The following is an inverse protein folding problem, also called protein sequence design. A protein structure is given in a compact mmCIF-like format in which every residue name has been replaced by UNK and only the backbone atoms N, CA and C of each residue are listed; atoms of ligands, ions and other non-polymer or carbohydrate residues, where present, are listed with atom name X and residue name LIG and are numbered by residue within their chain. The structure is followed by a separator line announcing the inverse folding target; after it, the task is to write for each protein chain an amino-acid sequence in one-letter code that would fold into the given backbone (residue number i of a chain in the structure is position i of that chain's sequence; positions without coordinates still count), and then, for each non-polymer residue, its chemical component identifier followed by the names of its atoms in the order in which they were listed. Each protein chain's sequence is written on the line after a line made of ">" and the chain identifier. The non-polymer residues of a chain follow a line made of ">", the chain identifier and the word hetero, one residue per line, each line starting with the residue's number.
data_IF_543267463253
#
_entry.id   IF_543267463253
#
_cell.length_a   1.000
_cell.length_b   1.000
_cell.length_c   1.000
_cell.angle_alpha   90.00
_cell.angle_beta   90.00
_cell.angle_gamma   90.00
#
_symmetry.space_group_name_H-M   'P 1'
#
loop_
_entity.id
_entity.type
_entity.pdbx_description
1 polymer ?
#
# COMPACT_ATOMS: atom_id res chain seq x y z
N UNK A 1 -56.35 -5.31 34.35
CA UNK A 1 -54.82 -4.18 34.50
C UNK A 1 -53.67 -5.30 34.74
N UNK A 2 -53.18 -5.63 33.53
CA UNK A 2 -51.05 -6.08 34.06
C UNK A 2 -51.00 -6.12 32.35
N UNK A 3 -50.22 -4.94 33.06
CA UNK A 3 -49.20 -4.27 31.96
C UNK A 3 -48.58 -5.49 31.71
N UNK A 4 -47.85 -5.47 29.84
CA UNK A 4 -46.78 -6.09 29.18
C UNK A 4 -45.94 -5.18 28.93
N UNK A 5 -44.43 -5.25 29.54
CA UNK A 5 -43.20 -5.00 29.19
C UNK A 5 -42.60 -6.29 28.58
N UNK A 6 -42.59 -5.59 26.98
CA UNK A 6 -41.41 -6.41 25.85
C UNK A 6 -40.55 -5.24 25.94
N UNK A 7 -39.64 -5.81 26.56
CA UNK A 7 -37.88 -5.19 26.78
C UNK A 7 -37.27 -5.60 24.92
N UNK A 8 -37.49 -5.07 23.85
CA UNK A 8 -36.98 -5.21 23.03
C UNK A 8 -35.64 -4.44 22.58
N UNK A 9 -34.65 -5.67 22.89
CA UNK A 9 -33.35 -5.24 23.10
C UNK A 9 -32.67 -5.36 22.18
N UNK A 10 -32.56 -4.05 20.90
CA UNK A 10 -32.35 -3.79 19.55
C UNK A 10 -31.01 -3.50 19.79
N UNK A 11 -29.84 -4.64 20.35
CA UNK A 11 -28.36 -4.22 19.91
C UNK A 11 -27.91 -4.00 18.68
N UNK A 12 -27.99 -2.78 18.45
CA UNK A 12 -27.47 -2.11 17.44
C UNK A 12 -25.74 -1.58 18.19
N UNK A 13 -24.98 -2.23 17.92
CA UNK A 13 -23.74 -2.22 18.34
C UNK A 13 -22.89 -1.55 16.71
N UNK A 14 -23.72 -0.33 16.71
CA UNK A 14 -22.59 0.90 15.82
C UNK A 14 -21.32 1.15 16.52
N UNK A 15 -20.09 0.08 15.93
CA UNK A 15 -19.36 0.70 16.29
C UNK A 15 -18.78 1.96 14.89
N UNK A 16 -18.61 2.94 15.94
CA UNK A 16 -18.29 4.28 15.09
C UNK A 16 -16.45 4.42 14.90
N UNK A 17 -15.92 3.95 14.04
CA UNK A 17 -14.83 4.15 13.81
C UNK A 17 -14.57 5.10 13.05
N UNK A 18 -13.29 6.09 13.51
CA UNK A 18 -13.37 7.46 12.81
C UNK A 18 -11.86 7.68 12.85
N UNK A 19 -10.65 6.69 12.76
CA UNK A 19 -9.31 6.81 12.23
C UNK A 19 -8.91 8.08 11.40
N UNK A 20 -7.54 8.80 11.23
CA UNK A 20 -7.60 9.65 9.74
C UNK A 20 -6.15 9.61 9.47
N UNK A 21 -5.91 8.73 8.52
CA UNK A 21 -4.87 8.43 7.54
C UNK A 21 -4.38 9.31 6.64
N UNK A 22 -3.27 10.01 6.93
CA UNK A 22 -2.69 11.34 5.74
C UNK A 22 -1.62 10.67 5.11
N UNK A 23 -0.82 10.39 4.11
CA UNK A 23 0.14 10.27 3.65
C UNK A 23 0.57 11.94 3.32
N UNK A 24 1.83 12.01 3.60
CA UNK A 24 2.17 13.83 3.37
C UNK A 24 3.12 14.29 3.48
N UNK A 25 3.65 14.11 1.87
CA UNK A 25 4.80 14.71 1.46
C UNK A 25 6.02 13.73 0.74
N UNK A 26 6.03 13.46 -0.59
CA UNK A 26 6.93 12.59 -0.76
C UNK A 26 7.81 13.62 -1.46
N UNK A 27 9.29 13.62 -0.63
CA UNK A 27 10.40 14.17 -1.02
C UNK A 27 11.27 13.78 -2.20
N UNK A 28 11.00 14.45 -3.42
CA UNK A 28 12.30 14.19 -4.19
C UNK A 28 14.09 14.78 -4.28
N UNK A 29 14.75 13.35 -4.63
CA UNK A 29 15.91 14.11 -5.02
C UNK A 29 15.97 13.38 -7.04
N UNK A 30 14.90 13.94 -7.69
CA UNK A 30 15.46 13.48 -8.84
C UNK A 30 16.47 13.52 -9.69
N UNK A 31 17.57 12.65 -9.84
CA UNK A 31 18.47 12.66 -10.57
C UNK A 31 18.66 12.56 -11.93
N UNK A 32 18.55 13.47 -12.72
CA UNK A 32 18.86 13.42 -14.44
C UNK A 32 17.87 12.69 -15.37
N UNK A 33 16.83 12.00 -14.80
CA UNK A 33 15.83 11.05 -15.75
C UNK A 33 14.84 11.66 -15.44
N UNK A 34 13.49 11.68 -16.45
CA UNK A 34 11.87 12.23 -16.76
C UNK A 34 11.94 10.76 -16.77
N UNK A 35 11.57 10.00 -15.08
CA UNK A 35 10.70 8.91 -14.38
C UNK A 35 9.09 9.78 -14.14
N UNK A 36 8.28 9.65 -14.64
CA UNK A 36 6.46 9.68 -14.83
C UNK A 36 5.62 8.53 -14.31
N UNK A 37 5.22 8.84 -13.44
CA UNK A 37 4.50 8.07 -12.81
C UNK A 37 2.59 8.01 -12.87
N UNK A 38 2.04 7.74 -13.11
CA UNK A 38 0.65 7.12 -12.72
C UNK A 38 0.14 6.29 -11.46
N UNK A 39 -1.51 6.45 -11.06
CA UNK A 39 -1.90 5.22 -10.18
C UNK A 39 -3.27 5.02 -10.65
N UNK A 40 -3.61 3.64 -10.60
CA UNK A 40 -5.25 3.11 -10.95
C UNK A 40 -5.24 2.47 -9.00
N UNK A 41 -6.31 2.78 -8.44
CA UNK A 41 -6.77 2.01 -6.96
C UNK A 41 -7.53 1.86 -7.10
N UNK A 42 -8.30 0.82 -6.17
CA UNK A 42 -9.07 0.35 -5.88
C UNK A 42 -9.32 0.38 -3.76
N UNK A 43 -10.35 -0.02 -3.57
CA UNK A 43 -10.49 -0.43 -1.98
C UNK A 43 -11.92 -0.56 -1.61
N UNK A 44 -11.82 -1.70 -0.20
CA UNK A 44 -13.40 -1.81 0.11
C UNK A 44 -13.91 -0.78 0.25
N UNK A 45 -15.39 -0.77 -0.31
CA UNK A 45 -16.30 0.42 0.18
C UNK A 45 -16.66 0.27 2.27
N UNK A 46 -16.50 0.96 2.56
CA UNK A 46 -17.26 1.74 3.71
C UNK A 46 -18.55 1.33 3.94
N UNK A 47 -19.35 1.40 2.83
CA UNK A 47 -20.29 1.55 2.68
C UNK A 47 -21.04 -0.30 2.03
N UNK A 48 -20.31 -0.74 1.81
CA UNK A 48 -20.96 -1.89 0.69
C UNK A 48 -20.10 -3.39 1.05
N UNK A 49 -18.78 -3.08 1.91
CA UNK A 49 -18.01 -4.19 1.65
C UNK A 49 -17.50 -4.68 0.61
N UNK A 50 -17.45 -4.21 -0.56
CA UNK A 50 -16.87 -4.68 -1.86
C UNK A 50 -16.01 -3.49 -2.61
N UNK A 51 -14.53 -4.43 -2.91
CA UNK A 51 -13.56 -3.54 -3.83
C UNK A 51 -14.46 -2.82 -4.95
N UNK A 52 -14.02 -1.41 -4.65
CA UNK A 52 -14.60 -0.20 -5.63
C UNK A 52 -13.37 0.64 -6.07
N UNK A 53 -12.85 1.01 -7.19
CA UNK A 53 -12.40 2.04 -7.48
C UNK A 53 -12.23 3.50 -6.58
N UNK A 54 -10.91 3.21 -6.53
CA UNK A 54 -11.22 4.60 -5.85
C UNK A 54 -10.20 5.89 -6.57
N UNK A 55 -11.27 6.83 -6.14
CA UNK A 55 -10.52 8.00 -6.88
C UNK A 55 -9.73 8.71 -6.34
N UNK A 56 -9.81 9.06 -5.18
CA UNK A 56 -8.57 9.62 -4.35
C UNK A 56 -6.95 9.77 -4.53
N UNK A 57 -6.91 8.08 -4.57
CA UNK A 57 -5.68 7.58 -4.73
C UNK A 57 -5.37 7.09 -6.63
N UNK A 58 -6.65 7.50 -7.32
CA UNK A 58 -5.94 7.20 -8.72
C UNK A 58 -5.65 8.75 -9.13
N UNK A 59 -4.78 8.80 -9.97
CA UNK A 59 -4.61 9.96 -10.67
C UNK A 59 -3.46 9.68 -11.98
N UNK A 60 -3.29 10.28 -13.02
CA UNK A 60 -3.13 10.14 -14.53
C UNK A 60 -1.44 10.68 -14.10
N UNK A 61 -0.90 10.17 -15.58
CA UNK A 61 0.73 10.59 -15.41
C UNK A 61 1.18 11.94 -15.29
N UNK A 62 2.01 11.58 -14.35
CA UNK A 62 2.83 13.14 -14.05
C UNK A 62 4.06 12.95 -13.04
N UNK A 63 4.89 13.95 -13.11
CA UNK A 63 5.77 14.04 -12.13
C UNK A 63 5.21 13.72 -10.45
N UNK A 64 5.77 13.10 -9.67
CA UNK A 64 5.10 12.56 -8.17
C UNK A 64 5.76 14.36 -7.56
N UNK A 65 4.89 14.61 -6.89
CA UNK A 65 4.57 16.12 -6.07
C UNK A 65 4.00 15.80 -4.70
N UNK A 66 2.94 15.56 -4.83
CA UNK A 66 1.61 15.48 -3.51
C UNK A 66 1.00 13.92 -3.64
N UNK A 67 1.04 13.05 -4.48
CA UNK A 67 0.17 12.44 -4.56
C UNK A 67 0.33 11.37 -4.04
N UNK A 68 -1.01 10.72 -3.62
CA UNK A 68 -0.79 9.63 -2.75
C UNK A 68 -1.17 8.26 -2.96
N UNK A 69 -0.30 7.48 -2.89
CA UNK A 69 -0.61 5.62 -3.35
C UNK A 69 -1.97 5.66 -2.34
N UNK A 70 -1.56 5.98 -0.96
CA UNK A 70 -2.80 5.36 -0.30
C UNK A 70 -3.31 6.48 0.81
N UNK A 71 -4.63 6.67 1.18
CA UNK A 71 -5.25 7.56 1.96
C UNK A 71 -6.29 7.18 2.06
N UNK A 72 -6.48 6.53 3.79
CA UNK A 72 -7.60 6.39 4.81
C UNK A 72 -8.15 6.85 4.99
N UNK A 73 -9.46 6.59 5.75
CA UNK A 73 -10.29 8.07 6.56
C UNK A 73 -10.67 7.20 7.35
N UNK A 74 -10.97 5.81 7.65
CA UNK A 74 -11.97 5.02 8.39
C UNK A 74 -11.52 3.29 7.94
N UNK A 75 -10.60 3.21 8.27
CA UNK A 75 -9.96 2.24 8.22
C UNK A 75 -10.25 0.46 9.00
N UNK A 76 -11.05 -0.24 8.81
CA UNK A 76 -11.90 -1.26 9.74
C UNK A 76 -11.32 -2.19 9.38
N UNK A 77 -11.17 -3.23 10.31
CA UNK A 77 -10.58 -4.53 10.42
C UNK A 77 -11.01 -5.37 9.16
N UNK A 78 -9.97 -6.05 8.21
CA UNK A 78 -10.44 -6.67 7.07
C UNK A 78 -10.62 -6.38 5.86
N UNK A 79 -10.38 -4.97 6.24
CA UNK A 79 -10.19 -3.65 4.60
C UNK A 79 -9.30 -4.07 4.00
N UNK A 80 -9.01 -3.57 2.80
CA UNK A 80 -8.36 -3.86 1.82
C UNK A 80 -8.18 -2.49 1.07
N UNK A 81 -7.14 -2.68 0.27
CA UNK A 81 -7.12 -1.49 -1.24
C UNK A 81 -5.70 -2.44 -1.87
N UNK A 82 -6.04 -1.89 -3.01
CA UNK A 82 -4.86 -2.55 -4.12
C UNK A 82 -4.37 -1.22 -4.79
N UNK A 83 -3.68 -0.82 -5.80
CA UNK A 83 -3.13 -0.16 -6.89
C UNK A 83 -1.93 -0.55 -7.72
N UNK A 84 -2.07 -0.47 -9.33
CA UNK A 84 -1.42 -0.36 -9.90
C UNK A 84 -0.46 0.53 -9.74
N UNK A 85 0.65 0.90 -9.67
CA UNK A 85 1.89 1.80 -9.92
C UNK A 85 2.60 2.01 -11.11
N UNK A 86 2.28 2.73 -12.08
CA UNK A 86 2.51 2.37 -13.73
C UNK A 86 4.25 3.67 -13.27
N UNK A 87 5.07 3.17 -13.99
CA UNK A 87 7.06 3.58 -14.01
C UNK A 87 6.78 3.93 -15.48
N UNK A 88 7.45 5.19 -15.79
CA UNK A 88 7.02 5.26 -17.14
C UNK A 88 8.18 5.86 -17.91
N UNK A 89 9.54 5.46 -18.20
CA UNK A 89 10.69 5.86 -18.18
C UNK A 89 11.15 6.50 -19.94
N UNK A 90 11.18 7.32 -19.55
CA UNK A 90 10.78 8.64 -20.73
C UNK A 90 11.61 8.14 -22.02
N UNK A 91 13.44 8.19 -21.41
CA UNK A 91 14.32 8.77 -22.64
C UNK A 91 15.36 7.75 -22.65
N UNK A 92 16.21 7.40 -21.21
CA UNK A 92 17.10 6.66 -20.81
C UNK A 92 17.11 5.33 -20.50
N UNK A 93 18.13 4.25 -20.27
CA UNK A 93 17.58 3.23 -20.18
C UNK A 93 17.92 3.40 -18.72
N UNK A 94 17.86 2.83 -17.91
CA UNK A 94 17.57 2.89 -16.18
C UNK A 94 17.68 1.93 -15.05
N UNK A 95 18.23 2.41 -14.15
CA UNK A 95 18.37 1.57 -12.94
C UNK A 95 16.62 2.55 -11.93
N UNK A 96 16.16 1.39 -11.41
CA UNK A 96 15.29 2.01 -10.75
C UNK A 96 15.01 1.38 -9.26
N UNK A 97 15.04 2.20 -7.97
CA UNK A 97 14.67 1.72 -6.56
C UNK A 97 13.45 2.67 -6.76
N UNK A 98 13.13 1.81 -5.63
CA UNK A 98 11.71 2.32 -4.44
C UNK A 98 11.74 2.29 -2.90
N UNK A 99 11.46 3.32 -2.46
CA UNK A 99 12.22 3.29 -1.00
C UNK A 99 11.03 3.81 -0.79
N UNK A 100 10.64 3.33 0.62
CA UNK A 100 9.16 3.54 1.34
C UNK A 100 9.74 3.52 3.14
N UNK A 101 9.76 4.88 3.75
CA UNK A 101 9.65 5.65 4.97
C UNK A 101 8.61 5.75 5.49
N UNK A 102 8.13 5.48 6.63
CA UNK A 102 7.52 5.59 7.91
C UNK A 102 7.70 6.80 8.89
N UNK A 103 6.65 7.82 8.26
CA UNK A 103 7.26 9.10 8.83
C UNK A 103 6.72 9.45 9.77
N UNK A 104 5.42 8.65 10.38
CA UNK A 104 4.76 8.88 11.57
C UNK A 104 3.90 7.84 12.00
N UNK A 105 3.59 7.64 13.27
CA UNK A 105 2.73 6.57 13.97
C UNK A 105 2.47 7.05 15.36
N UNK A 106 1.43 8.21 14.55
CA UNK A 106 0.95 8.60 16.32
C UNK A 106 -0.23 8.27 17.15
N UNK A 107 -0.60 7.81 17.98
CA UNK A 107 -1.72 7.70 18.98
C UNK A 107 -1.90 9.36 19.23
N UNK A 108 -3.55 9.37 18.56
CA UNK A 108 -4.04 10.69 18.58
C UNK A 108 -4.74 11.24 19.74
N UNK A 109 -5.61 10.17 20.35
CA UNK A 109 -6.74 10.13 21.54
C UNK A 109 -7.05 9.20 21.83
N UNK A 110 -6.89 8.59 23.23
CA UNK A 110 -7.39 6.93 24.00
C UNK A 110 -9.10 7.40 24.30
N UNK A 111 -9.55 6.78 23.41
CA UNK A 111 -11.36 6.40 23.46
C UNK A 111 -11.45 5.84 24.69
N UNK A 112 -12.52 5.83 25.20
CA UNK A 112 -13.09 4.64 26.32
C UNK A 112 -13.14 3.00 25.88
N UNK A 113 -13.65 2.87 24.33
CA UNK A 113 -12.72 1.39 23.64
C UNK A 113 -11.76 0.70 23.65
N UNK A 114 -10.90 2.41 23.27
CA UNK A 114 -9.17 1.58 23.13
C UNK A 114 -8.25 1.56 24.50
N UNK A 115 -9.10 2.34 25.59
CA UNK A 115 -8.67 2.29 26.83
C UNK A 115 -9.00 0.51 27.38
N UNK A 116 -10.20 -0.09 27.09
CA UNK A 116 -10.97 -0.94 27.93
C UNK A 116 -10.24 -2.33 26.84
N UNK A 117 -9.72 -1.85 25.60
CA UNK A 117 -9.20 -2.95 25.20
C UNK A 117 -7.33 -3.29 25.24
N UNK A 118 -7.23 -2.25 26.17
CA UNK A 118 -5.51 -2.43 26.74
C UNK A 118 -4.58 -1.62 26.13
N UNK A 119 -5.24 -0.56 25.68
CA UNK A 119 -4.30 0.50 25.16
C UNK A 119 -3.93 1.48 25.93
N UNK A 120 -2.83 2.66 25.71
CA UNK A 120 -2.02 2.92 26.47
C UNK A 120 -2.60 4.48 26.22
N UNK A 121 -2.84 4.93 27.20
CA UNK A 121 -3.61 6.52 27.41
C UNK A 121 -2.51 7.44 27.03
N UNK A 122 -2.82 8.26 25.44
CA UNK A 122 -2.06 9.06 24.90
C UNK A 122 -1.32 10.35 25.76
N UNK A 123 -1.78 10.56 26.96
CA UNK A 123 -0.87 11.18 28.05
C UNK A 123 0.01 10.56 28.26
N UNK A 124 0.36 9.23 28.20
CA UNK A 124 1.66 8.46 28.57
C UNK A 124 2.59 7.82 27.49
N UNK A 125 1.77 7.56 26.41
CA UNK A 125 2.18 7.06 24.80
C UNK A 125 1.63 8.14 23.71
N UNK A 126 2.65 8.59 23.01
CA UNK A 126 2.23 9.32 21.88
C UNK A 126 2.04 8.52 20.47
N UNK A 127 2.84 6.69 20.64
CA UNK A 127 3.25 6.10 19.68
C UNK A 127 2.01 5.02 19.18
N UNK A 128 1.27 5.13 18.04
CA UNK A 128 -0.03 4.10 17.96
C UNK A 128 0.66 2.64 17.47
N UNK A 129 -0.65 2.05 17.18
CA UNK A 129 -0.35 0.26 16.88
C UNK A 129 -1.31 0.17 15.80
N UNK A 130 -1.21 1.41 15.16
CA UNK A 130 -2.24 1.11 13.45
C UNK A 130 -0.77 0.78 12.34
N UNK A 131 -0.26 1.05 12.31
CA UNK A 131 1.23 1.10 11.62
C UNK A 131 1.70 -0.55 11.35
N UNK A 132 1.76 -1.79 12.78
CA UNK A 132 1.91 -2.53 13.16
C UNK A 132 0.98 -3.39 12.44
N UNK A 133 -0.68 -2.96 12.25
CA UNK A 133 -1.42 -3.67 11.87
C UNK A 133 -1.89 -3.91 10.16
N UNK A 134 -1.67 -2.57 9.46
CA UNK A 134 -1.83 -2.55 8.53
C UNK A 134 -0.35 -2.85 7.95
N UNK A 135 -0.85 -4.44 6.58
CA UNK A 135 0.08 -5.24 6.59
C UNK A 135 0.45 -4.75 4.87
N UNK A 136 1.13 -4.66 3.68
CA UNK A 136 1.34 -4.27 2.51
C UNK A 136 1.80 -5.56 1.72
N UNK A 137 1.65 -5.70 0.27
CA UNK A 137 2.30 -6.63 -0.19
C UNK A 137 2.33 -6.09 -1.70
N UNK A 138 3.48 -6.02 -2.51
CA UNK A 138 4.11 -5.86 -3.75
C UNK A 138 4.94 -6.99 -4.65
N UNK A 139 4.23 -6.28 -6.01
CA UNK A 139 4.60 -7.65 -6.56
C UNK A 139 5.07 -7.08 -8.12
N UNK A 140 5.96 -7.52 -8.95
CA UNK A 140 6.24 -7.32 -10.37
C UNK A 140 4.76 -7.44 -11.11
N UNK A 141 4.27 -5.99 -11.62
CA UNK A 141 2.79 -6.66 -12.37
C UNK A 141 2.68 -6.31 -13.79
N UNK A 142 2.07 -7.26 -14.54
CA UNK A 142 2.18 -6.69 -16.00
C UNK A 142 0.42 -5.99 -16.60
N UNK A 143 0.27 -5.11 -15.18
CA UNK A 143 -0.56 -3.74 -15.63
C UNK A 143 -2.37 -3.99 -15.34
N UNK A 144 -2.28 -5.66 -14.91
CA UNK A 144 -3.64 -5.23 -14.77
C UNK A 144 -4.56 -5.64 -13.80
N UNK A 145 -3.55 -5.13 -12.78
CA UNK A 145 -3.71 -5.07 -11.01
C UNK A 145 -4.74 -6.52 -10.49
N UNK A 146 -3.93 -7.76 -10.65
CA UNK A 146 -4.47 -8.88 -10.17
C UNK A 146 -2.72 -9.54 -9.90
N UNK A 147 -2.45 -10.25 -8.67
CA UNK A 147 -1.78 -10.97 -8.34
C UNK A 147 -1.65 -12.11 -9.15
N UNK A 148 -0.64 -12.52 -10.03
CA UNK A 148 -0.86 -14.00 -10.27
C UNK A 148 -0.02 -15.21 -10.21
N UNK A 149 -0.39 -16.55 -10.75
CA UNK A 149 1.04 -17.23 -10.73
C UNK A 149 2.28 -17.23 -12.08
N UNK A 150 3.05 -17.08 -11.26
CA UNK A 150 4.58 -17.08 -11.98
C UNK A 150 4.67 -15.27 -11.91
N UNK A 151 4.32 -13.90 -10.78
CA UNK A 151 4.61 -12.58 -10.68
C UNK A 151 5.45 -12.79 -9.83
N UNK A 152 6.63 -11.94 -9.75
CA UNK A 152 7.45 -11.79 -8.45
C UNK A 152 7.23 -10.62 -7.33
N UNK A 153 6.59 -11.81 -6.58
CA UNK A 153 6.41 -10.81 -5.04
C UNK A 153 7.91 -10.25 -4.67
N UNK A 154 7.68 -9.12 -4.57
CA UNK A 154 8.59 -8.30 -3.64
C UNK A 154 8.54 -8.45 -1.89
N UNK A 155 9.50 -8.14 -1.13
CA UNK A 155 10.04 -8.30 0.29
C UNK A 155 8.81 -7.29 0.76
N UNK A 156 7.49 -7.47 1.64
CA UNK A 156 6.64 -7.05 2.13
C UNK A 156 6.02 -7.01 3.58
N UNK A 157 5.41 -6.85 4.13
CA UNK A 157 5.15 -6.46 5.51
C UNK A 157 4.50 -5.77 6.20
N UNK A 158 4.19 -4.97 7.54
CA UNK A 158 3.75 -4.11 8.25
C UNK A 158 4.87 -2.89 8.47
N UNK A 159 4.81 -1.33 8.39
CA UNK A 159 5.66 -0.42 8.52
C UNK A 159 6.46 -0.45 10.08
N UNK A 160 5.43 -0.60 10.77
CA UNK A 160 5.42 -0.78 12.20
C UNK A 160 6.67 -1.47 12.29
N UNK A 161 7.35 -2.46 12.35
CA UNK A 161 8.24 -3.25 12.41
C UNK A 161 9.26 -2.22 12.31
N UNK A 162 9.57 -2.03 11.14
CA UNK A 162 10.93 -0.83 10.75
C UNK A 162 11.23 0.40 11.72
N UNK A 163 10.17 1.45 12.48
CA UNK A 163 10.43 2.20 13.29
C UNK A 163 10.05 3.24 12.72
N UNK A 164 9.74 4.58 13.28
CA UNK A 164 9.75 5.51 12.32
C UNK A 164 10.91 6.36 11.84
N UNK A 165 10.97 6.58 10.94
CA UNK A 165 12.07 7.32 10.21
C UNK A 165 12.77 6.20 9.77
N UNK A 166 12.52 5.10 9.90
CA UNK A 166 13.08 3.92 9.16
C UNK A 166 12.69 4.19 7.35
N UNK A 167 13.69 4.03 6.57
CA UNK A 167 13.79 3.79 5.32
C UNK A 167 14.07 2.49 4.57
N UNK A 168 12.88 1.75 3.95
CA UNK A 168 13.61 0.26 3.46
C UNK A 168 13.35 0.60 1.92
N UNK A 169 14.42 0.04 1.69
CA UNK A 169 14.77 0.23 -0.20
C UNK A 169 14.67 -1.15 -0.77
N UNK A 170 13.56 -0.86 -1.62
CA UNK A 170 13.19 -2.27 -2.94
C UNK A 170 14.15 -1.97 -4.15
N UNK A 171 14.80 -2.61 -4.29
CA UNK A 171 15.82 -3.22 -5.83
C UNK A 171 14.51 -4.09 -6.93
N UNK A 172 13.91 -2.73 -7.87
CA UNK A 172 13.21 -3.04 -8.72
C UNK A 172 14.04 -3.46 -10.07
N UNK A 173 15.41 -2.51 -9.96
CA UNK A 173 15.72 -2.79 -11.17
C UNK A 173 17.67 -2.03 -10.60
N UNK A 174 18.36 -3.06 -10.97
CA UNK A 174 19.84 -2.73 -10.72
C UNK A 174 20.72 -3.57 -11.72
N UNK A 175 22.39 -3.44 -11.22
CA UNK A 175 23.46 -4.30 -12.06
C UNK A 175 23.16 -5.69 -11.63
N UNK A 176 22.29 -6.19 -10.37
CA UNK A 176 22.86 -7.08 -10.07
C UNK A 176 20.78 -8.13 -9.88
N UNK A 177 19.97 -7.23 -10.05
CA UNK A 177 18.83 -7.53 -10.08
C UNK A 177 17.65 -6.94 -10.92
N UNK A 178 16.69 -7.62 -11.36
CA UNK A 178 15.27 -6.80 -12.22
C UNK A 178 14.06 -7.72 -12.02
N UNK A 179 13.37 -7.15 -11.69
CA UNK A 179 11.74 -7.63 -11.23
C UNK A 179 11.22 -8.22 -12.11
N UNK A 180 11.01 -7.82 -13.24
CA UNK A 180 10.30 -7.76 -14.32
C UNK A 180 11.18 -8.64 -15.47
N UNK A 181 12.33 -9.33 -15.12
CA UNK A 181 13.30 -9.94 -15.87
C UNK A 181 14.05 -11.06 -15.52
N UNK A 182 14.01 -12.02 -15.98
CA UNK A 182 14.79 -13.43 -15.85
C UNK A 182 16.62 -12.96 -15.80
N UNK A 183 16.68 -12.01 -15.39
CA UNK A 183 18.47 -11.79 -16.48
C UNK A 183 18.57 -10.39 -15.81
N UNK A 184 20.27 -10.48 -14.84
CA UNK A 184 20.86 -10.08 -14.24
C UNK A 184 20.99 -8.79 -14.79
N UNK A 185 21.84 -7.75 -14.06
CA UNK A 185 22.08 -6.54 -15.18
C UNK A 185 21.50 -6.19 -16.45
N UNK A 186 20.06 -5.97 -16.38
CA UNK A 186 19.16 -5.52 -17.64
C UNK A 186 18.52 -4.49 -16.79
N UNK A 187 19.00 -2.76 -17.12
CA UNK A 187 18.20 -1.66 -17.01
C UNK A 187 16.86 -1.84 -17.57
N UNK A 188 15.88 -0.86 -17.53
CA UNK A 188 14.71 -0.83 -17.90
C UNK A 188 15.22 0.27 -19.25
N UNK A 189 14.30 -0.17 -20.50
CA UNK A 189 15.13 0.63 -21.54
C UNK A 189 13.72 1.78 -21.14
N UNK A 190 14.87 3.03 -22.05
CA UNK A 190 14.39 4.11 -22.28
C UNK A 190 12.35 4.03 -23.40
N UNK A 191 11.77 4.53 -23.24
CA UNK A 191 10.41 4.37 -23.27
C UNK A 191 9.62 2.93 -22.83
N UNK A 192 9.90 2.46 -22.11
CA UNK A 192 9.61 1.50 -21.32
C UNK A 192 8.36 1.86 -20.22
N UNK A 193 7.28 0.91 -20.23
CA UNK A 193 6.28 1.34 -19.22
C UNK A 193 6.42 0.13 -18.19
N UNK A 194 6.33 -0.08 -16.61
CA UNK A 194 6.38 -1.08 -16.16
C UNK A 194 5.28 -0.64 -14.92
N UNK A 195 5.08 -2.04 -14.43
CA UNK A 195 4.04 -1.99 -13.43
C UNK A 195 4.08 -2.54 -11.71
N UNK A 196 4.11 -2.22 -10.86
CA UNK A 196 4.13 -2.46 -9.60
C UNK A 196 2.50 -2.48 -9.05
N UNK A 197 2.26 -3.53 -8.98
CA UNK A 197 1.13 -4.06 -7.73
C UNK A 197 1.69 -3.77 -6.55
N UNK A 198 0.06 -3.50 -6.14
CA UNK A 198 0.70 -2.83 -4.46
C UNK A 198 -0.93 -3.56 -3.64
N UNK A 199 -1.15 -4.35 -3.29
CA UNK A 199 -1.94 -4.31 -2.12
C UNK A 199 -1.91 -4.21 -0.30
N UNK A 200 -2.75 -3.68 0.12
CA UNK A 200 -2.67 -3.37 1.75
C UNK A 200 -3.97 -3.85 2.32
N UNK A 201 -3.62 -4.39 3.39
CA UNK A 201 -4.67 -5.00 4.34
C UNK A 201 -4.60 -4.64 6.12
N UNK A 202 -5.55 -4.19 6.38
CA UNK A 202 -5.58 -3.81 7.73
C UNK A 202 -6.29 -5.69 8.22
N UNK A 203 -5.47 -6.24 8.58
CA UNK A 203 -5.19 -7.53 9.02
C UNK A 203 -4.05 -8.20 8.19
N UNK A 204 -4.14 -9.90 8.38
CA UNK A 204 -3.18 -10.62 7.56
C UNK A 204 -3.11 -10.57 6.41
N UNK A 205 -2.33 -10.34 5.66
CA UNK A 205 -1.71 -10.13 3.81
C UNK A 205 -1.57 -11.35 3.66
N UNK A 206 -1.95 -11.90 2.95
CA UNK A 206 -1.05 -12.92 1.98
C UNK A 206 -1.54 -13.59 0.71
N UNK A 207 -0.35 -14.15 -0.37
CA UNK A 207 -0.67 -14.07 -1.71
C UNK A 207 -2.00 -15.45 -1.84
N UNK A 208 -2.91 -15.36 -2.83
CA UNK A 208 -3.70 -16.36 -3.46
C UNK A 208 -3.80 -16.13 -4.91
N UNK A 209 -2.94 -16.00 -5.46
CA UNK A 209 -2.29 -15.92 -6.84
C UNK A 209 -3.63 -16.55 -7.61
N UNK A 210 -4.08 -15.93 -9.22
CA UNK A 210 -5.10 -16.35 -9.67
C UNK A 210 -3.91 -16.77 -10.31
N UNK A 211 -5.01 -17.63 -11.52
CA UNK A 211 -4.50 -18.41 -12.79
C UNK A 211 -4.19 -17.49 -13.87
N UNK A 212 -2.62 -16.96 -14.36
CA UNK A 212 -2.13 -16.40 -14.84
C UNK A 212 -2.86 -16.35 -16.37
N UNK A 213 -3.23 -15.42 -16.89
CA UNK A 213 -4.53 -14.85 -17.75
C UNK A 213 -3.42 -14.88 -19.64
N UNK A 214 -2.23 -14.26 -19.15
CA UNK A 214 -1.06 -14.00 -20.41
C UNK A 214 -1.37 -12.56 -20.81
N UNK A 215 -2.35 -11.65 -20.01
CA UNK A 215 -2.72 -10.82 -20.93
C UNK A 215 -2.57 -9.22 -19.68
N UNK A 216 -1.38 -8.41 -19.97
CA UNK A 216 -1.54 -7.14 -19.10
C UNK A 216 -3.61 -6.49 -19.59
N UNK A 217 -3.51 -5.31 -18.63
CA UNK A 217 -4.80 -4.79 -18.77
C UNK A 217 -5.42 -4.65 -19.94
N UNK A 218 -7.01 -5.38 -20.03
CA UNK A 218 -7.45 -5.51 -21.29
C UNK A 218 -8.97 -4.48 -20.94
N UNK A 219 -9.08 -4.20 -19.51
CA UNK A 219 -10.19 -3.29 -18.97
C UNK A 219 -11.50 -4.34 -18.73
N UNK A 220 -11.66 -6.01 -18.91
CA UNK A 220 -11.71 -6.97 -18.57
C UNK A 220 -11.31 -7.84 -17.44
N UNK A 221 -10.10 -7.66 -17.41
CA UNK A 221 -9.38 -8.71 -16.47
C UNK A 221 -8.70 -8.13 -15.53
N UNK A 222 -9.06 -6.99 -15.00
CA UNK A 222 -9.08 -6.35 -13.69
C UNK A 222 -9.32 -7.03 -12.14
N UNK A 223 -9.13 -6.36 -10.98
CA UNK A 223 -9.13 -7.05 -10.07
C UNK A 223 -11.02 -7.10 -9.33
N UNK A 224 -11.65 -6.32 -9.99
CA UNK A 224 -13.25 -6.29 -9.87
C UNK A 224 -13.74 -7.68 -10.68
N UNK A 225 -13.14 -7.98 -11.45
CA UNK A 225 -13.60 -9.15 -12.43
C UNK A 225 -13.39 -10.61 -12.22
N UNK A 226 -11.61 -10.31 -11.89
CA UNK A 226 -11.14 -11.79 -11.43
C UNK A 226 -10.34 -12.37 -9.84
N UNK A 227 -10.58 -10.98 -9.34
CA UNK A 227 -10.39 -10.88 -7.99
C UNK A 227 -8.82 -10.47 -8.08
N UNK A 228 -8.34 -10.08 -6.59
CA UNK A 228 -6.95 -8.91 -6.72
C UNK A 228 -5.92 -10.42 -6.79
N UNK A 229 -6.18 -11.87 -6.79
CA UNK A 229 -5.15 -12.38 -6.61
C UNK A 229 -3.79 -12.66 -4.71
N UNK A 230 -5.09 -11.58 -3.68
CA UNK A 230 -4.08 -11.53 -2.58
C UNK A 230 -5.79 -11.22 -1.41
N UNK A 231 -5.14 -11.96 -0.34
CA UNK A 231 -6.20 -12.25 0.33
C UNK A 231 -5.89 -11.46 2.04
N UNK A 232 -6.71 -10.89 2.48
CA UNK A 232 -6.87 -9.98 3.51
C UNK A 232 -8.02 -10.78 4.74
N UNK A 233 -6.97 -11.41 5.86
CA UNK A 233 -7.99 -11.97 6.74
C UNK A 233 -7.38 -11.61 8.08
N UNK A 234 -7.87 -12.56 9.25
CA UNK A 234 -7.37 -11.82 10.43
C UNK A 234 -8.02 -10.67 11.38
N UNK A 235 -8.87 -9.91 10.11
CA UNK A 235 -9.49 -8.88 11.16
C UNK A 235 -10.17 -8.84 12.40
N UNK A 236 -10.98 -10.05 12.54
CA UNK A 236 -11.39 -10.68 13.62
C UNK A 236 -10.66 -11.01 14.78
N UNK A 237 -9.56 -11.15 14.68
CA UNK A 237 -8.28 -10.60 15.84
C UNK A 237 -7.92 -9.65 16.20
N UNK A 238 -8.48 -8.73 15.52
CA UNK A 238 -8.15 -6.87 16.00
C UNK A 238 -9.35 -6.51 16.86
N UNK A 239 -8.51 -5.89 17.39
CA UNK A 239 -9.69 -5.49 18.69
C UNK A 239 -9.85 -3.54 18.47
N UNK A 240 -10.33 -2.61 19.10
CA UNK A 240 -10.15 -1.49 19.43
C UNK A 240 -9.07 -0.62 19.73
N UNK A 241 -8.03 -0.99 20.04
CA UNK A 241 -6.62 -0.56 20.13
C UNK A 241 -6.45 0.66 19.16
N UNK A 242 -6.82 0.45 17.37
CA UNK A 242 -6.09 1.26 16.82
C UNK A 242 -6.84 2.41 16.16
N UNK A 243 -8.08 2.88 16.93
CA UNK A 243 -9.38 3.43 16.15
C UNK A 243 -9.10 4.82 15.78
N UNK A 244 -8.15 5.50 16.93
CA UNK A 244 -7.72 6.99 16.48
C UNK A 244 -6.51 7.02 16.50
N UNK A 245 -5.70 6.05 15.86
CA UNK A 245 -4.14 5.96 15.77
C UNK A 245 -3.99 6.70 13.99
N UNK A 246 -3.01 7.18 13.74
CA UNK A 246 -2.92 7.75 12.71
C UNK A 246 -1.45 7.33 12.16
N UNK A 247 -1.18 6.60 11.17
CA UNK A 247 0.29 6.77 10.40
C UNK A 247 0.52 7.13 8.93
N UNK A 248 1.73 7.94 9.14
CA UNK A 248 2.20 7.83 7.25
C UNK A 248 3.62 7.59 7.21
N UNK A 249 3.22 7.59 5.41
CA UNK A 249 4.53 6.91 4.85
C UNK A 249 4.62 7.65 3.98
N UNK A 250 6.37 7.84 3.15
CA UNK A 250 6.61 8.42 2.07
C UNK A 250 7.22 7.44 1.48
N UNK A 251 6.41 7.41 0.05
CA UNK A 251 6.78 6.20 -1.22
C UNK A 251 7.82 7.14 -2.13
N UNK A 252 8.78 6.77 -2.70
CA UNK A 252 10.10 7.70 -3.44
C UNK A 252 10.46 6.71 -4.55
N UNK A 253 10.52 7.24 -5.51
CA UNK A 253 11.14 6.18 -7.02
C UNK A 253 12.08 6.95 -7.20
N UNK A 254 13.18 6.18 -7.14
CA UNK A 254 14.48 6.70 -7.63
C UNK A 254 15.03 6.07 -8.98
N UNK A 255 15.38 6.82 -10.05
CA UNK A 255 15.73 6.61 -11.20
C UNK A 255 17.22 6.56 -11.51
N UNK A 256 18.04 6.07 -11.83
CA UNK A 256 19.42 6.70 -12.09
C UNK A 256 19.88 5.83 -13.69
N UNK A 257 20.43 6.80 -14.56
CA UNK A 257 20.95 6.09 -15.83
C UNK A 257 21.91 4.81 -15.88
N UNK A 258 21.52 3.81 -16.83
CA UNK A 258 22.09 2.77 -17.05
C UNK A 258 23.63 2.61 -17.64
N UNK A 259 23.77 3.58 -18.62
CA UNK A 259 25.08 3.88 -19.64
C UNK A 259 25.84 4.28 -19.12
N UNK A 260 26.03 5.21 -18.03
CA UNK A 260 27.48 5.52 -17.43
C UNK A 260 27.38 4.98 -15.61
N UNK A 261 26.60 4.33 -15.46
CA UNK A 261 26.39 3.97 -13.66
C UNK A 261 26.66 2.20 -14.11
N UNK A 262 27.26 1.38 -14.87
CA UNK A 262 26.92 0.07 -15.12
C UNK A 262 27.28 -0.91 -13.84
N UNK A 263 27.27 -0.47 -13.36
CA UNK A 263 27.57 -0.77 -11.55
C UNK A 263 26.35 -0.65 -10.46
N UNK A 264 25.61 0.43 -10.73
CA UNK A 264 24.82 0.69 -10.11
C UNK A 264 24.19 -0.54 -9.49
N UNK A 265 23.95 -0.18 -7.91
CA UNK A 265 23.35 -0.88 -6.91
C UNK A 265 22.23 -0.42 -6.30
N UNK A 266 20.96 -0.66 -5.62
CA UNK A 266 20.10 0.23 -4.91
C UNK A 266 20.64 -0.07 -3.64
N UNK A 267 21.04 1.28 -3.13
CA UNK A 267 21.32 1.17 -1.43
C UNK A 267 20.49 2.26 -0.97
N UNK A 268 19.47 2.13 0.70
CA UNK A 268 19.66 3.18 1.12
C UNK A 268 19.89 4.21 1.31
N UNK A 269 19.20 5.50 0.78
CA UNK A 269 19.52 7.11 0.37
C UNK A 269 20.05 7.22 2.30
N UNK A 270 21.26 8.01 1.59
CA UNK A 270 22.04 8.57 2.96
C UNK A 270 21.00 9.67 4.09
#
# INVERSE_FOLDING_TARGET
>A
MVAAVAVLAVGATGAFFSDTETSTGNLFTAGAIDLQIDNESYVTSTSTGALVANANTSWSLRDLTIEKFFDFADVKPGDMGEDTISLHVNNNDSWLCADITLTSDEENSSTEPELSDGDIDVASSTVGELSQNINFMWWADDGDNVYEEGEVSLPAGNLGQTGVGATTTITLADSSNNIWANATGTPLLGGDVRYIGKAWCFGSIAPDAVAQDGNGKTGQNGPLVRGTGVSCSGGSALNNMTQTDSMTADVSFRAVQSRNNAGYLCQQPE
#
